data_IF_895202499133
#
_entry.id   IF_895202499133
#
_cell.length_a   1.000
_cell.length_b   1.000
_cell.length_c   1.000
_cell.angle_alpha   90.00
_cell.angle_beta   90.00
_cell.angle_gamma   90.00
#
_symmetry.space_group_name_H-M   'P 1'
#
loop_
_entity.id
_entity.type
_entity.pdbx_description
1 polymer ?
#
# COMPACT_ATOMS: atom_id res chain seq x y z
N UNK A 1 3.32 -14.05 18.89
CA UNK A 1 5.00 -13.48 18.71
C UNK A 1 5.06 -12.49 17.41
N UNK A 2 4.80 -13.57 16.55
CA UNK A 2 5.51 -12.82 15.01
C UNK A 2 4.31 -11.59 14.23
N UNK A 3 2.92 -11.56 14.85
CA UNK A 3 2.37 -10.37 14.14
C UNK A 3 2.27 -9.50 15.75
N UNK A 4 2.96 -9.40 16.22
CA UNK A 4 3.42 -8.54 17.28
C UNK A 4 4.71 -7.63 16.97
N UNK A 5 5.44 -8.80 16.48
CA UNK A 5 6.98 -8.01 16.15
C UNK A 5 6.61 -7.11 14.91
N UNK A 6 5.68 -8.00 13.86
CA UNK A 6 5.26 -7.30 12.83
C UNK A 6 4.77 -6.08 12.96
N UNK A 7 3.84 -5.71 13.73
CA UNK A 7 3.04 -4.32 14.26
C UNK A 7 4.15 -3.64 15.06
N UNK A 8 4.59 -3.79 15.69
CA UNK A 8 5.41 -2.92 16.45
C UNK A 8 6.84 -2.14 15.31
N UNK A 9 7.50 -3.42 14.36
CA UNK A 9 8.57 -2.71 13.55
C UNK A 9 7.64 -1.69 12.25
N UNK A 10 6.27 -2.07 12.05
CA UNK A 10 5.47 -1.44 11.17
C UNK A 10 5.31 -0.26 11.71
N UNK A 11 5.06 -0.02 13.29
CA UNK A 11 4.74 1.39 13.75
C UNK A 11 5.71 1.83 14.27
N UNK A 12 7.36 1.87 14.12
CA UNK A 12 8.30 2.23 14.25
C UNK A 12 8.40 2.57 13.18
N UNK A 13 8.53 2.36 12.10
CA UNK A 13 9.06 2.42 10.72
C UNK A 13 8.27 3.30 10.56
N UNK A 14 6.59 3.30 10.00
CA UNK A 14 5.71 4.36 10.03
C UNK A 14 6.62 5.83 10.64
N UNK A 15 6.54 6.04 12.22
CA UNK A 15 7.18 7.16 12.93
C UNK A 15 8.65 7.66 12.71
N UNK A 16 9.20 6.99 11.97
CA UNK A 16 10.65 7.50 11.66
C UNK A 16 10.33 7.91 10.03
N UNK A 17 9.61 7.61 9.21
CA UNK A 17 9.38 7.66 8.04
C UNK A 17 8.44 8.47 7.91
N UNK A 18 7.44 9.15 8.93
CA UNK A 18 6.35 10.22 9.02
C UNK A 18 6.46 11.87 8.64
N UNK A 19 7.50 11.99 8.74
CA UNK A 19 7.78 13.52 7.75
C UNK A 19 7.96 13.15 5.98
N UNK A 20 8.47 11.72 5.56
CA UNK A 20 8.80 11.66 4.37
C UNK A 20 6.88 11.39 3.54
N UNK A 21 5.72 10.86 4.52
CA UNK A 21 4.86 10.56 3.84
C UNK A 21 4.33 11.78 3.53
N UNK A 22 4.38 12.30 4.98
CA UNK A 22 3.64 14.09 4.90
C UNK A 22 4.29 14.60 3.68
N UNK A 23 4.89 14.43 3.28
CA UNK A 23 6.12 15.24 1.88
C UNK A 23 5.45 14.48 1.07
N UNK A 24 5.24 13.21 0.79
CA UNK A 24 4.46 12.68 -0.44
C UNK A 24 2.47 13.06 -0.71
N UNK A 25 2.20 13.23 0.48
CA UNK A 25 1.05 13.13 0.55
C UNK A 25 0.59 14.93 0.10
N UNK A 26 1.18 15.88 0.79
CA UNK A 26 1.17 17.12 -0.08
C UNK A 26 1.59 17.57 -1.13
N UNK A 27 2.41 16.80 -1.80
CA UNK A 27 2.96 16.81 -3.27
C UNK A 27 1.99 16.05 -4.11
N UNK A 28 1.37 14.77 -3.84
CA UNK A 28 0.15 14.67 -4.49
C UNK A 28 -1.01 15.76 -4.77
N UNK A 29 -1.10 16.12 -3.31
CA UNK A 29 -2.79 16.55 -3.18
C UNK A 29 -2.91 18.68 -3.19
N UNK A 30 -1.43 18.93 -2.70
CA UNK A 30 -1.17 20.29 -2.31
C UNK A 30 -2.15 20.42 -1.10
N UNK A 31 -1.76 21.51 -0.58
CA UNK A 31 -2.74 22.06 0.64
C UNK A 31 -4.24 22.36 0.48
N UNK A 32 -4.96 21.90 1.16
CA UNK A 32 -6.55 22.09 0.26
C UNK A 32 -6.87 23.69 0.97
N UNK A 33 -7.49 24.52 -0.01
CA UNK A 33 -7.45 25.36 -0.46
C UNK A 33 -6.51 26.31 -1.13
N UNK A 34 -5.22 25.66 -1.60
CA UNK A 34 -4.29 26.20 -2.52
C UNK A 34 -5.10 26.12 -3.79
N UNK A 35 -4.77 26.85 -4.62
CA UNK A 35 -5.41 27.52 -6.27
C UNK A 35 -3.91 26.35 -6.63
N UNK A 36 -4.52 24.81 -7.06
CA UNK A 36 -3.95 24.03 -7.89
C UNK A 36 -4.33 25.12 -9.52
N UNK A 37 -3.25 25.74 -10.23
CA UNK A 37 -3.57 26.46 -11.01
C UNK A 37 -4.50 25.69 -11.72
N UNK A 38 -5.58 26.72 -12.25
CA UNK A 38 -6.71 26.37 -12.71
C UNK A 38 -6.39 26.61 -14.20
N UNK A 39 -6.79 25.77 -15.16
CA UNK A 39 -6.37 25.88 -16.62
C UNK A 39 -6.78 27.10 -16.94
N UNK A 40 -7.64 27.85 -16.80
CA UNK A 40 -8.08 29.05 -16.82
C UNK A 40 -6.52 30.28 -16.84
N UNK A 41 -5.97 29.77 -15.56
CA UNK A 41 -4.76 30.51 -15.57
C UNK A 41 -3.41 30.02 -16.45
N UNK A 42 -3.28 28.66 -16.53
CA UNK A 42 -2.50 27.91 -17.42
C UNK A 42 -2.78 28.30 -18.90
N UNK A 43 -3.36 28.80 -19.21
CA UNK A 43 -4.34 29.23 -20.74
C UNK A 43 -3.66 30.91 -21.12
N UNK A 44 -3.34 31.76 -19.67
CA UNK A 44 -2.92 32.60 -19.90
C UNK A 44 -1.24 33.12 -19.46
N UNK A 45 -0.73 32.12 -18.73
CA UNK A 45 0.84 32.02 -18.88
C UNK A 45 1.71 30.49 -19.80
N UNK A 46 2.22 31.00 -20.87
CA UNK A 46 3.13 30.05 -21.45
C UNK A 46 4.22 29.33 -20.67
N UNK A 47 3.85 29.27 -19.36
CA UNK A 47 5.10 28.49 -18.32
C UNK A 47 3.61 27.38 -17.68
N UNK A 48 4.10 25.95 -17.47
CA UNK A 48 3.56 25.24 -17.45
C UNK A 48 3.74 25.21 -15.70
N UNK A 49 2.32 25.08 -14.71
CA UNK A 49 2.64 25.18 -13.53
C UNK A 49 3.74 24.55 -12.99
N UNK A 50 4.21 24.75 -11.80
CA UNK A 50 5.50 23.74 -11.24
C UNK A 50 5.01 23.23 -10.33
N UNK A 51 5.38 21.66 -10.99
CA UNK A 51 4.78 20.20 -10.58
C UNK A 51 5.35 20.68 -9.27
N UNK A 52 5.01 20.97 -8.00
CA UNK A 52 4.91 20.37 -6.39
C UNK A 52 6.41 19.38 -6.41
N UNK A 53 8.00 19.71 -6.13
CA UNK A 53 8.59 19.17 -6.13
C UNK A 53 8.61 18.52 -4.12
N UNK A 54 9.26 17.20 -4.21
CA UNK A 54 9.56 16.69 -2.60
C UNK A 54 10.28 17.97 -1.82
N UNK A 55 11.16 18.87 -2.15
CA UNK A 55 11.63 19.83 -1.64
C UNK A 55 10.81 21.06 -1.24
N UNK A 56 10.07 21.85 -2.44
CA UNK A 56 9.22 22.70 -2.29
C UNK A 56 8.34 22.07 -1.22
N UNK A 57 7.47 21.27 -1.39
CA UNK A 57 6.36 20.29 0.09
C UNK A 57 7.11 20.47 1.36
N UNK A 58 8.35 19.86 1.13
CA UNK A 58 8.57 20.17 2.54
C UNK A 58 9.10 21.33 2.93
N UNK A 59 9.53 22.66 1.96
CA UNK A 59 10.12 23.96 2.37
C UNK A 59 8.60 24.24 2.92
N UNK A 60 7.56 23.77 2.00
CA UNK A 60 6.29 24.35 2.23
C UNK A 60 5.85 24.21 4.12
N UNK A 61 5.80 22.64 3.76
CA UNK A 61 5.36 22.10 5.61
C UNK A 61 6.38 23.00 6.37
N UNK A 62 7.48 23.29 6.42
CA UNK A 62 8.77 23.89 7.21
C UNK A 62 8.20 25.71 7.35
N UNK A 63 7.74 26.27 6.45
CA UNK A 63 7.30 27.05 6.50
C UNK A 63 6.03 27.76 7.23
N UNK A 64 5.14 26.58 6.65
CA UNK A 64 3.98 27.02 7.42
C UNK A 64 3.86 26.79 8.76
N UNK A 65 4.38 25.63 9.39
CA UNK A 65 4.05 24.80 10.33
C UNK A 65 5.27 24.39 11.26
N UNK A 66 6.52 24.38 10.77
CA UNK A 66 7.68 23.91 10.75
C UNK A 66 7.72 22.41 11.51
N UNK A 67 8.34 21.97 12.44
CA UNK A 67 8.37 20.35 12.40
C UNK A 67 7.26 19.37 12.83
N UNK A 68 6.04 20.18 13.54
CA UNK A 68 4.85 19.62 13.69
C UNK A 68 3.87 19.20 12.61
N UNK A 69 4.32 20.23 11.53
CA UNK A 69 3.62 19.91 10.28
C UNK A 69 4.45 18.55 9.35
N UNK A 70 5.08 18.13 10.17
CA UNK A 70 5.87 17.07 9.29
C UNK A 70 5.26 16.00 10.17
N UNK A 71 4.37 15.71 11.29
CA UNK A 71 4.00 14.34 11.99
C UNK A 71 2.57 14.69 12.82
N UNK A 72 2.16 15.48 11.45
CA UNK A 72 0.16 15.46 11.16
C UNK A 72 -0.38 13.95 10.79
N UNK A 73 -1.03 13.03 11.69
CA UNK A 73 -2.04 12.13 11.52
C UNK A 73 -0.81 10.69 12.02
N UNK A 74 0.23 10.83 12.19
CA UNK A 74 1.25 9.74 13.37
C UNK A 74 0.54 9.19 13.82
N UNK A 75 -0.79 9.67 15.17
CA UNK A 75 -1.15 9.36 15.73
C UNK A 75 -2.31 7.93 14.98
N UNK A 76 -3.08 8.32 14.15
CA UNK A 76 -3.81 7.61 13.66
C UNK A 76 -3.29 6.34 12.67
N UNK A 77 -2.38 7.02 12.43
CA UNK A 77 -1.49 5.66 11.28
C UNK A 77 -0.65 4.77 12.22
N UNK A 78 -0.13 4.91 13.50
CA UNK A 78 0.16 4.23 14.60
C UNK A 78 -0.98 3.27 15.19
N UNK A 79 -2.06 3.70 15.38
CA UNK A 79 -2.67 3.00 16.30
C UNK A 79 -3.68 2.40 15.27
N UNK A 80 -3.82 2.78 14.03
CA UNK A 80 -4.42 1.97 13.43
C UNK A 80 -3.77 0.35 12.72
N UNK A 81 -2.09 0.28 12.69
CA UNK A 81 -1.30 -0.36 12.52
C UNK A 81 -1.11 -1.67 12.59
N UNK A 82 -1.64 -2.33 14.44
CA UNK A 82 -1.48 -3.04 14.35
C UNK A 82 -2.54 -4.03 14.58
N UNK A 83 -4.27 -3.75 14.64
CA UNK A 83 -5.41 -4.13 13.93
C UNK A 83 -5.43 -4.82 12.71
N UNK A 84 -4.62 -3.59 11.77
CA UNK A 84 -4.41 -3.70 10.55
C UNK A 84 -3.98 -5.03 9.63
N UNK A 85 -2.66 -4.68 10.45
CA UNK A 85 -1.09 -5.88 10.16
C UNK A 85 -2.27 -7.27 10.46
N UNK A 86 -2.81 -7.56 11.69
CA UNK A 86 -3.09 -9.03 12.45
C UNK A 86 -4.84 -9.44 11.76
N UNK A 87 -5.50 -8.54 10.94
CA UNK A 87 -6.66 -8.98 10.04
C UNK A 87 -6.01 -9.10 8.57
N UNK A 88 -4.72 -8.85 8.25
CA UNK A 88 -4.23 -8.94 6.90
C UNK A 88 -3.16 -10.69 6.86
N UNK A 89 -2.44 -10.78 8.08
CA UNK A 89 -2.00 -11.82 8.36
C UNK A 89 -2.80 -13.06 8.72
N UNK A 90 -4.19 -12.89 9.40
CA UNK A 90 -5.31 -13.87 9.78
C UNK A 90 -6.13 -13.90 8.45
N UNK A 91 -5.98 -13.39 7.64
CA UNK A 91 -6.97 -13.31 6.51
C UNK A 91 -5.93 -14.08 5.66
N UNK A 92 -4.86 -14.12 5.32
CA UNK A 92 -3.84 -14.33 4.24
C UNK A 92 -3.45 -16.04 4.79
N UNK A 93 -3.44 -16.42 5.72
CA UNK A 93 -3.40 -17.49 6.75
C UNK A 93 -4.31 -18.47 6.64
N UNK A 94 -5.33 -17.86 6.83
CA UNK A 94 -6.26 -18.73 6.10
C UNK A 94 -7.26 -18.78 5.22
N UNK A 95 -6.86 -17.62 4.40
CA UNK A 95 -7.08 -18.23 2.88
C UNK A 95 -6.25 -18.85 2.41
N UNK A 96 -4.82 -18.55 2.40
CA UNK A 96 -3.91 -20.07 2.06
C UNK A 96 -4.19 -21.10 2.41
N UNK A 97 -4.23 -21.33 3.84
CA UNK A 97 -4.72 -22.62 4.40
C UNK A 97 -5.86 -23.61 3.84
N UNK A 98 -6.85 -22.59 3.77
CA UNK A 98 -8.27 -23.51 2.86
C UNK A 98 -8.30 -23.57 1.42
N UNK A 99 -7.23 -22.95 1.14
CA UNK A 99 -6.92 -23.23 -0.85
C UNK A 99 -6.05 -24.64 -0.60
N UNK A 100 -5.26 -24.53 0.16
CA UNK A 100 -4.00 -26.15 -0.07
C UNK A 100 -5.30 -27.40 0.38
N UNK A 101 -6.33 -26.94 1.66
CA UNK A 101 -7.47 -27.71 1.85
C UNK A 101 -7.70 -28.39 1.05
N UNK A 102 -8.68 -27.00 0.35
CA UNK A 102 -9.26 -27.72 -1.24
C UNK A 102 -8.39 -28.50 -2.11
N UNK A 103 -7.55 -28.28 -2.61
CA UNK A 103 -6.42 -28.44 -3.10
C UNK A 103 -6.44 -29.92 -3.40
N UNK A 104 -5.71 -30.43 -1.88
CA UNK A 104 -5.36 -31.64 -1.23
C UNK A 104 -6.54 -32.78 -1.34
N UNK A 105 -7.56 -32.23 -1.31
CA UNK A 105 -8.52 -32.78 -1.15
C UNK A 105 -9.16 -33.26 -2.65
N UNK A 106 -8.13 -33.04 -3.67
CA UNK A 106 -8.64 -33.41 -4.96
C UNK A 106 -7.01 -34.77 -4.96
N UNK A 107 -6.40 -34.82 -4.16
CA UNK A 107 -5.06 -36.06 -4.14
C UNK A 107 -6.03 -37.28 -3.28
N UNK A 108 -7.11 -37.03 -2.42
CA UNK A 108 -6.89 -38.12 -1.32
C UNK A 108 -8.47 -38.50 -2.39
N UNK A 109 -8.84 -38.42 -3.26
CA UNK A 109 -10.14 -38.59 -3.72
C UNK A 109 -9.56 -40.14 -5.14
N UNK A 110 -8.45 -39.47 -5.32
CA UNK A 110 -8.10 -40.70 -6.54
C UNK A 110 -7.19 -41.78 -5.44
N UNK A 111 -6.80 -41.35 -4.61
CA UNK A 111 -6.60 -42.69 -3.68
C UNK A 111 -7.53 -43.92 -3.20
N UNK A 112 -8.63 -43.54 -3.63
CA UNK A 112 -9.96 -44.82 -2.81
C UNK A 112 -10.31 -45.51 -3.88
N UNK A 113 -9.58 -46.27 -4.47
CA UNK A 113 -10.44 -47.03 -5.18
C UNK A 113 -10.64 -48.76 -4.47
N UNK A 114 -11.53 -48.30 -3.84
CA UNK A 114 -12.23 -49.50 -2.67
C UNK A 114 -13.84 -49.54 -2.87
N UNK A 115 -14.08 -50.60 -3.77
CA UNK A 115 -15.58 -51.12 -3.98
C UNK A 115 -16.37 -51.50 -2.59
N UNK A 116 -17.37 -50.95 -2.93
CA UNK A 116 -18.62 -50.83 -1.58
C UNK A 116 -19.96 -49.73 -1.56
N UNK A 117 -20.83 -50.28 -2.21
CA UNK A 117 -22.46 -50.10 -1.69
C UNK A 117 -22.81 -48.87 -1.74
N UNK A 118 -23.47 -47.90 -2.04
CA UNK A 118 -24.44 -47.24 -2.35
C UNK A 118 -25.02 -46.25 -0.83
N UNK A 119 -25.03 -45.38 -0.46
CA UNK A 119 -25.53 -44.49 0.57
C UNK A 119 -25.81 -43.29 -0.66
N UNK A 120 -27.27 -42.06 -1.01
CA UNK A 120 -27.10 -40.72 -1.56
C UNK A 120 -27.15 -39.76 -0.74
N UNK A 121 -25.86 -39.91 -0.43
CA UNK A 121 -25.94 -38.52 -0.30
C UNK A 121 -24.05 -38.19 0.66
N UNK A 122 -23.98 -37.05 1.00
CA UNK A 122 -23.02 -35.71 0.50
C UNK A 122 -21.77 -36.14 -0.95
N UNK A 123 -22.05 -37.22 -1.63
CA UNK A 123 -20.62 -37.69 -2.81
C UNK A 123 -21.13 -37.01 -4.17
N UNK A 124 -22.51 -36.38 -4.28
CA UNK A 124 -23.10 -35.95 -5.16
C UNK A 124 -21.82 -33.94 -5.79
N UNK A 125 -21.99 -33.70 -4.42
CA UNK A 125 -21.13 -32.51 -4.86
C UNK A 125 -19.51 -32.86 -4.47
N UNK A 126 -19.11 -34.08 -4.15
CA UNK A 126 -17.99 -34.45 -4.49
C UNK A 126 -17.18 -34.86 -6.06
N UNK A 127 -18.11 -35.27 -6.65
CA UNK A 127 -17.30 -35.33 -7.60
C UNK A 127 -18.21 -34.33 -8.50
N UNK A 128 -18.85 -33.30 -8.69
CA UNK A 128 -18.73 -31.98 -8.86
C UNK A 128 -18.21 -31.13 -8.98
N UNK A 129 -17.18 -30.77 -7.82
CA UNK A 129 -16.02 -29.88 -7.28
C UNK A 129 -14.69 -30.77 -7.65
N UNK A 130 -14.45 -31.82 -8.05
CA UNK A 130 -13.28 -32.85 -8.65
C UNK A 130 -12.61 -31.97 -9.62
N UNK A 131 -12.57 -31.09 -10.54
CA UNK A 131 -12.11 -30.16 -11.45
C UNK A 131 -11.80 -29.22 -11.41
N UNK A 132 -12.71 -28.55 -9.74
CA UNK A 132 -12.15 -27.12 -9.54
C UNK A 132 -11.29 -27.81 -8.31
N UNK A 133 -11.17 -28.94 -7.49
CA UNK A 133 -9.99 -29.13 -7.05
C UNK A 133 -8.50 -28.91 -7.50
N UNK A 134 -8.90 -29.87 -8.26
CA UNK A 134 -7.74 -30.24 -8.92
C UNK A 134 -7.07 -29.13 -9.96
N UNK A 135 -7.37 -28.04 -10.55
CA UNK A 135 -7.17 -26.92 -10.81
C UNK A 135 -6.79 -25.99 -9.63
N UNK A 136 -7.30 -25.99 -7.80
CA UNK A 136 -6.93 -25.47 -7.35
C UNK A 136 -5.59 -26.12 -6.71
N UNK A 137 -4.99 -27.20 -6.70
CA UNK A 137 -4.04 -27.70 -6.37
C UNK A 137 -2.90 -27.75 -7.58
N UNK A 138 -3.18 -28.00 -9.10
CA UNK A 138 -2.35 -27.45 -10.20
C UNK A 138 -1.68 -25.84 -10.12
N UNK A 139 -2.64 -24.77 -9.32
CA UNK A 139 -2.28 -23.68 -9.07
C UNK A 139 -0.49 -22.92 -8.88
N UNK A 140 0.22 -22.32 -9.68
CA UNK A 140 1.07 -21.61 -9.07
C UNK A 140 1.27 -21.01 -8.09
N UNK A 141 2.47 -21.62 -7.16
CA UNK A 141 2.61 -20.96 -5.89
C UNK A 141 2.06 -19.11 -5.59
N UNK A 142 2.89 -18.94 -7.15
CA UNK A 142 2.94 -17.17 -6.61
C UNK A 142 1.57 -16.67 -7.21
N UNK A 143 0.83 -17.29 -8.05
CA UNK A 143 -0.78 -16.93 -8.35
C UNK A 143 -1.57 -17.40 -7.20
N UNK A 144 -1.35 -17.83 -6.20
CA UNK A 144 -2.34 -18.41 -4.97
C UNK A 144 -1.50 -16.95 -4.15
N UNK A 145 -0.23 -17.35 -3.73
CA UNK A 145 0.04 -15.70 -2.56
C UNK A 145 -0.43 -14.79 -3.20
N UNK A 146 -0.52 -14.19 -4.44
CA UNK A 146 -1.12 -13.53 -4.83
C UNK A 146 -2.44 -13.07 -5.01
N UNK A 147 -3.43 -14.24 -4.74
CA UNK A 147 -4.91 -14.13 -4.85
C UNK A 147 -5.37 -13.95 -3.45
N UNK A 148 -4.44 -14.87 -2.24
CA UNK A 148 -4.51 -14.99 -1.10
C UNK A 148 -4.16 -13.19 -0.65
N UNK A 149 -3.40 -12.73 -1.38
CA UNK A 149 -2.71 -11.63 -0.21
C UNK A 149 -3.92 -10.10 -1.02
N UNK A 150 -4.49 -10.16 -1.98
CA UNK A 150 -5.84 -9.57 -2.86
C UNK A 150 -6.67 -9.48 -1.58
N UNK A 151 -7.32 -11.03 -1.57
CA UNK A 151 -8.49 -11.21 0.04
C UNK A 151 -7.91 -10.50 0.71
N UNK A 152 -6.33 -10.97 1.65
CA UNK A 152 -6.22 -10.86 2.73
C UNK A 152 -6.29 -8.69 2.77
N UNK A 153 -5.90 -8.34 1.48
CA UNK A 153 -5.90 -6.66 1.53
C UNK A 153 -7.18 -6.30 1.85
N UNK A 154 -8.19 -6.66 0.87
CA UNK A 154 -9.81 -6.55 0.52
C UNK A 154 -10.48 -6.53 2.28
N UNK A 155 -9.93 -7.22 3.10
CA UNK A 155 -10.34 -7.55 4.27
C UNK A 155 -9.61 -6.50 5.41
N UNK A 156 -8.42 -6.26 5.13
CA UNK A 156 -7.71 -5.26 5.83
C UNK A 156 -7.66 -4.06 5.41
N UNK A 157 -8.23 -3.73 4.30
CA UNK A 157 -8.57 -2.51 4.15
C UNK A 157 -9.65 -1.63 4.73
N UNK A 158 -10.69 -2.74 5.68
CA UNK A 158 -11.68 -2.21 6.56
C UNK A 158 -10.99 -1.45 7.44
N UNK A 159 -9.98 -1.83 7.87
CA UNK A 159 -9.19 -1.05 9.28
C UNK A 159 -8.19 0.00 8.35
N UNK A 160 -7.74 -0.12 7.22
CA UNK A 160 -6.70 0.55 6.79
C UNK A 160 -7.54 1.97 6.20
N UNK A 161 -8.09 2.07 5.55
CA UNK A 161 -9.00 3.37 4.77
C UNK A 161 -9.33 4.14 5.44
N UNK A 162 -9.91 3.80 6.64
CA UNK A 162 -10.40 5.06 7.58
C UNK A 162 -9.10 6.04 8.72
N UNK A 163 -8.38 5.08 8.55
CA UNK A 163 -7.10 5.36 8.92
C UNK A 163 -6.69 6.59 8.20
N UNK A 164 -6.13 5.76 6.82
CA UNK A 164 -5.59 6.75 5.70
C UNK A 164 -6.18 7.74 5.35
N UNK A 165 -7.78 7.70 5.25
CA UNK A 165 -8.64 8.72 4.64
C UNK A 165 -8.36 10.09 5.71
N UNK A 166 -8.25 9.80 6.96
CA UNK A 166 -8.05 10.70 8.48
C UNK A 166 -6.32 11.31 8.06
N UNK A 167 -5.80 9.99 8.27
CA UNK A 167 -4.11 10.80 7.87
C UNK A 167 -4.02 11.67 6.65
N UNK A 168 -4.71 11.41 5.48
CA UNK A 168 -4.19 12.68 4.52
C UNK A 168 -4.66 13.52 4.57
N UNK A 169 -6.17 13.52 4.91
CA UNK A 169 -6.75 14.90 5.07
C UNK A 169 -6.13 15.81 6.30
N UNK A 170 -5.42 14.85 7.39
CA UNK A 170 -4.65 15.44 8.48
C UNK A 170 -3.11 16.38 7.78
N UNK A 171 -2.57 15.62 6.57
CA UNK A 171 -1.35 16.09 6.32
C UNK A 171 -1.46 17.17 5.49
N UNK A 172 -2.57 17.31 4.23
CA UNK A 172 -2.86 18.05 3.09
C UNK A 172 -3.96 19.33 3.23
N UNK A 173 -3.82 19.98 5.04
CA UNK A 173 -4.62 20.79 5.46
C UNK A 173 -3.53 22.07 6.27
N UNK A 174 -3.63 23.21 5.47
CA UNK A 174 -2.89 24.24 6.05
C UNK A 174 -3.54 24.43 7.26
N UNK A 175 -2.90 25.43 7.76
CA UNK A 175 -2.52 26.72 8.80
C UNK A 175 -4.06 27.49 8.59
N UNK A 176 -4.57 28.05 7.44
CA UNK A 176 -5.41 28.76 7.64
C UNK A 176 -7.09 28.29 7.04
N UNK A 177 -7.07 27.20 7.09
CA UNK A 177 -8.16 26.11 6.54
C UNK A 177 -9.40 26.27 8.24
N UNK A 178 -10.19 26.82 7.77
CA UNK A 178 -11.43 26.72 8.25
C UNK A 178 -11.90 25.43 9.11
N UNK A 179 -12.59 25.56 10.42
CA UNK A 179 -13.11 24.04 10.49
C UNK A 179 -11.29 23.07 10.68
N UNK A 180 -10.42 23.25 10.62
CA UNK A 180 -8.94 22.22 11.15
C UNK A 180 -8.88 21.19 12.02
N UNK A 181 -8.71 19.92 11.66
CA UNK A 181 -8.94 18.88 12.58
C UNK A 181 -7.52 19.01 13.60
N UNK A 182 -8.28 18.89 14.43
CA UNK A 182 -7.18 19.37 15.99
C UNK A 182 -6.18 18.07 16.28
N UNK A 183 -7.22 16.71 16.40
CA UNK A 183 -6.56 15.31 16.40
C UNK A 183 -6.56 14.58 15.53
N UNK A 184 -5.97 13.26 15.56
CA UNK A 184 -6.44 12.09 15.09
C UNK A 184 -8.08 12.03 15.06
N UNK A 185 -8.32 11.54 16.79
CA UNK A 185 -9.82 11.35 16.64
C UNK A 185 -10.89 12.69 16.50
N UNK A 186 -10.07 13.41 16.21
CA UNK A 186 -11.31 14.94 15.77
C UNK A 186 -11.24 14.33 14.34
N UNK A 187 -10.18 14.14 13.61
CA UNK A 187 -10.46 13.77 11.97
C UNK A 187 -11.68 12.55 12.01
N UNK A 188 -11.67 11.77 12.57
CA UNK A 188 -12.35 10.71 12.31
C UNK A 188 -13.77 10.57 12.26
N UNK A 189 -14.15 11.31 13.87
CA UNK A 189 -15.25 11.76 14.36
C UNK A 189 -15.76 13.20 13.26
N UNK A 190 -14.97 13.69 12.98
CA UNK A 190 -15.68 15.12 12.22
C UNK A 190 -15.97 14.42 10.70
N UNK A 191 -15.00 13.20 10.51
CA UNK A 191 -15.71 12.28 8.89
C UNK A 191 -16.79 12.18 9.27
N UNK A 192 -16.89 10.79 9.95
CA UNK A 192 -18.01 10.05 10.73
C UNK A 192 -18.96 11.15 10.59
N UNK A 193 -19.78 11.94 11.46
CA UNK A 193 -20.22 12.92 11.68
C UNK A 193 -20.80 14.31 10.72
N UNK A 194 -20.22 14.30 9.38
CA UNK A 194 -20.23 15.04 8.66
C UNK A 194 -20.13 14.43 6.96
N UNK A 195 -19.93 13.29 7.30
CA UNK A 195 -19.63 12.68 5.55
C UNK A 195 -20.59 11.37 5.91
N UNK A 196 -21.02 10.85 7.14
CA UNK A 196 -20.83 9.31 7.43
C UNK A 196 -20.17 8.64 6.85
N UNK A 197 -20.22 6.63 7.41
CA UNK A 197 -19.25 5.98 6.85
C UNK A 197 -18.22 5.99 5.34
N UNK A 198 -19.69 6.49 4.49
CA UNK A 198 -18.79 6.85 3.01
C UNK A 198 -17.84 8.11 3.07
N UNK A 199 -17.66 8.93 3.84
CA UNK A 199 -16.73 9.69 4.22
C UNK A 199 -15.24 8.86 4.98
N UNK A 200 -15.49 8.31 5.60
CA UNK A 200 -14.20 7.45 6.38
C UNK A 200 -13.45 6.46 4.89
N UNK A 201 -14.61 5.81 4.54
CA UNK A 201 -14.21 4.61 3.41
C UNK A 201 -14.02 5.47 1.75
N UNK A 202 -13.69 6.38 1.68
CA UNK A 202 -13.76 7.37 0.24
C UNK A 202 -12.31 7.02 -0.17
N UNK A 203 -12.67 6.11 -1.36
CA UNK A 203 -11.45 6.18 -2.05
C UNK A 203 -11.20 4.35 -2.00
N UNK A 204 -12.21 3.52 -1.30
CA UNK A 204 -11.71 2.15 -0.68
C UNK A 204 -11.22 1.64 -2.11
N UNK A 205 -12.55 2.00 -3.41
CA UNK A 205 -11.72 0.65 -4.80
C UNK A 205 -10.83 0.93 -5.31
N UNK A 206 -10.50 2.54 -5.13
CA UNK A 206 -9.38 2.88 -5.52
C UNK A 206 -7.71 2.85 -4.90
N UNK A 207 -8.15 2.05 -3.55
CA UNK A 207 -7.05 1.67 -2.71
C UNK A 207 -6.90 -0.10 -3.38
N UNK A 208 -8.16 -0.69 -3.62
CA UNK A 208 -7.76 -1.81 -3.68
C UNK A 208 -6.97 -2.40 -5.37
N UNK A 209 -7.46 -0.88 -6.35
CA UNK A 209 -7.44 -1.24 -7.82
C UNK A 209 -5.66 -0.92 -7.71
N UNK A 210 -5.21 -0.13 -6.81
CA UNK A 210 -3.71 0.46 -6.89
C UNK A 210 -3.07 -0.91 -5.82
N UNK A 211 -3.33 -1.48 -5.33
CA UNK A 211 -2.58 -2.52 -4.58
C UNK A 211 -2.29 -3.67 -5.57
N UNK A 212 -3.10 -4.26 -6.13
CA UNK A 212 -2.94 -5.33 -7.10
C UNK A 212 -1.46 -4.79 -8.21
N UNK A 213 -1.64 -4.17 -9.09
CA UNK A 213 -1.14 -3.37 -9.64
C UNK A 213 0.72 -3.44 -9.10
N UNK A 214 0.48 -2.62 -7.50
CA UNK A 214 1.88 -2.42 -7.39
C UNK A 214 2.63 -3.93 -6.99
N UNK A 215 1.43 -4.60 -6.52
CA UNK A 215 2.03 -5.85 -5.78
C UNK A 215 2.89 -6.64 -6.97
N UNK A 216 2.22 -6.70 -7.78
CA UNK A 216 2.20 -7.82 -8.95
C UNK A 216 3.48 -7.42 -9.82
N UNK A 217 3.93 -6.03 -9.89
CA UNK A 217 5.26 -5.56 -10.24
C UNK A 217 6.40 -5.43 -9.23
N UNK A 218 6.10 -5.55 -7.94
CA UNK A 218 7.03 -5.49 -6.93
C UNK A 218 7.43 -6.38 -6.89
N UNK A 219 6.19 -7.70 -6.76
CA UNK A 219 7.24 -8.99 -6.58
C UNK A 219 7.52 -9.50 -7.87
N UNK A 220 7.34 -8.96 -9.13
CA UNK A 220 7.81 -9.76 -10.34
C UNK A 220 9.43 -9.13 -10.41
N UNK A 221 9.44 -7.73 -10.14
CA UNK A 221 11.18 -6.87 -10.24
C UNK A 221 12.21 -7.35 -8.95
N UNK A 222 11.42 -7.56 -7.75
CA UNK A 222 12.15 -8.12 -6.47
C UNK A 222 12.54 -9.25 -6.78
N UNK A 223 11.61 -10.24 -7.38
CA UNK A 223 12.59 -11.75 -7.70
C UNK A 223 13.48 -11.70 -8.67
N UNK A 224 13.44 -11.09 -9.89
CA UNK A 224 14.54 -10.61 -10.85
C UNK A 224 15.29 -10.06 -10.12
N UNK A 225 15.44 -8.95 -9.44
CA UNK A 225 16.75 -8.22 -8.87
C UNK A 225 17.45 -9.30 -7.83
N UNK A 226 16.43 -10.25 -6.99
CA UNK A 226 16.98 -11.10 -6.16
C UNK A 226 18.15 -11.73 -7.03
N UNK A 227 17.33 -12.37 -8.54
CA UNK A 227 18.17 -13.72 -8.81
C UNK A 227 19.34 -12.95 -9.47
N UNK A 228 19.37 -11.85 -10.27
CA UNK A 228 20.81 -10.96 -10.92
C UNK A 228 21.76 -11.11 -9.51
N UNK A 229 21.16 -9.98 -8.56
CA UNK A 229 21.98 -10.00 -7.21
C UNK A 229 22.83 -11.25 -6.81
N UNK A 230 22.19 -12.09 -6.63
CA UNK A 230 22.58 -13.15 -5.66
C UNK A 230 23.30 -13.66 -7.53
N UNK A 231 23.37 -13.48 -8.72
CA UNK A 231 24.53 -14.19 -9.44
C UNK A 231 25.38 -13.79 -9.13
N UNK A 232 25.76 -11.82 -9.66
CA UNK A 232 26.90 -11.14 -9.39
C UNK A 232 27.24 -11.33 -8.18
N UNK A 233 26.59 -11.99 -6.79
CA UNK A 233 27.35 -11.61 -5.44
C UNK A 233 28.14 -13.16 -5.91
N UNK A 234 27.70 -14.61 -6.26
CA UNK A 234 27.98 -15.96 -6.22
C UNK A 234 29.39 -15.52 -7.31
N UNK A 235 29.19 -14.83 -8.08
CA UNK A 235 30.41 -15.02 -9.54
C UNK A 235 31.52 -13.74 -8.96
N UNK A 236 31.48 -12.73 -8.01
CA UNK A 236 32.36 -11.97 -7.60
C UNK A 236 33.00 -12.34 -6.11
N UNK A 237 32.60 -13.70 -5.39
CA UNK A 237 32.69 -13.83 -3.91
C UNK A 237 33.25 -15.45 -4.52
N UNK A 238 33.33 -15.69 -5.62
CA UNK A 238 33.58 -17.52 -5.74
C UNK A 238 34.98 -17.16 -6.82
N UNK A 239 35.96 -16.43 -6.40
CA UNK A 239 37.22 -16.96 -6.77
C UNK A 239 37.49 -18.73 -6.47
N UNK A 240 37.92 -19.65 -6.90
CA UNK A 240 37.79 -20.77 -7.43
C UNK A 240 38.36 -21.86 -5.86
N UNK A 241 37.07 -22.03 -5.14
CA UNK A 241 36.72 -23.31 -4.39
C UNK A 241 36.52 -24.56 -4.38
N UNK A 242 36.99 -25.32 -5.17
CA UNK A 242 36.60 -26.81 -5.64
C UNK A 242 36.16 -27.57 -4.65
N UNK A 243 34.76 -28.42 -4.54
CA UNK A 243 34.34 -29.46 -4.05
C UNK A 243 33.52 -29.55 -2.73
N UNK A 244 32.22 -29.66 -2.80
CA UNK A 244 31.72 -30.10 -1.53
C UNK A 244 30.28 -30.12 -1.51
N UNK A 245 29.63 -31.17 -1.81
CA UNK A 245 28.03 -31.28 -1.80
C UNK A 245 27.31 -30.81 -0.62
N UNK A 246 26.82 -30.13 -0.10
CA UNK A 246 26.66 -30.07 1.53
C UNK A 246 24.54 -29.90 1.35
N UNK A 247 24.09 -30.34 2.40
CA UNK A 247 22.91 -31.20 2.54
C UNK A 247 21.84 -29.78 2.86
N UNK A 248 20.78 -30.18 2.16
CA UNK A 248 19.56 -29.43 2.15
C UNK A 248 18.72 -29.53 3.66
N UNK A 249 19.19 -29.03 4.58
CA UNK A 249 18.32 -28.29 5.79
C UNK A 249 18.86 -28.27 7.04
N UNK A 250 19.51 -26.76 6.77
CA UNK A 250 19.31 -25.83 8.00
C UNK A 250 18.89 -24.88 7.56
N UNK A 251 18.35 -23.66 9.18
CA UNK A 251 17.66 -22.48 8.42
C UNK A 251 19.08 -21.03 8.73
N UNK A 252 19.62 -21.37 7.89
CA UNK A 252 21.12 -20.51 7.69
C UNK A 252 20.94 -18.96 8.05
N UNK A 253 22.16 -19.06 9.02
CA UNK A 253 21.86 -17.80 9.83
C UNK A 253 21.87 -16.67 8.63
N UNK A 254 21.19 -15.54 8.67
CA UNK A 254 21.38 -14.52 7.69
C UNK A 254 22.62 -13.71 7.25
N UNK A 255 23.52 -14.04 6.33
CA UNK A 255 24.66 -13.57 6.17
C UNK A 255 24.17 -11.91 6.17
N UNK A 256 25.29 -10.60 6.29
CA UNK A 256 24.86 -9.40 5.81
C UNK A 256 24.61 -9.42 4.10
N UNK A 257 25.21 -9.84 3.90
CA UNK A 257 25.69 -9.89 1.99
C UNK A 257 24.04 -10.42 1.61
N UNK A 258 23.18 -11.55 2.07
CA UNK A 258 21.98 -12.34 2.23
C UNK A 258 20.83 -11.02 1.89
N UNK A 259 21.17 -10.49 3.49
CA UNK A 259 20.40 -8.83 3.53
C UNK A 259 20.46 -8.18 3.00
N UNK A 260 21.77 -7.68 2.15
CA UNK A 260 22.20 -6.51 1.63
C UNK A 260 21.21 -6.92 0.63
N UNK A 261 21.63 -8.19 -0.61
CA UNK A 261 20.81 -8.50 -1.43
C UNK A 261 19.65 -8.39 -1.59
N UNK A 262 18.73 -8.68 -0.29
CA UNK A 262 17.17 -8.26 -0.37
C UNK A 262 16.87 -7.31 -0.17
N UNK A 263 17.35 -6.22 0.56
CA UNK A 263 17.35 -4.37 0.42
C UNK A 263 17.12 -4.43 -0.57
N UNK A 264 18.68 -4.64 -1.51
CA UNK A 264 18.67 -3.52 -2.90
C UNK A 264 17.59 -4.41 -3.72
N UNK A 265 17.29 -5.53 -3.61
CA UNK A 265 15.97 -5.74 -4.48
C UNK A 265 14.75 -6.08 -4.22
N UNK A 266 14.48 -5.04 -2.76
CA UNK A 266 13.34 -4.50 -2.49
C UNK A 266 13.38 -3.41 -2.64
N UNK A 267 14.55 -2.14 -2.76
CA UNK A 267 14.15 -0.98 -2.93
C UNK A 267 13.98 -0.59 -4.59
N UNK A 268 14.83 -1.56 -5.18
CA UNK A 268 14.15 -1.63 -6.84
C UNK A 268 13.07 -2.05 -7.25
N UNK A 269 12.52 -2.77 -6.58
CA UNK A 269 10.93 -3.52 -7.04
C UNK A 269 10.26 -2.34 -6.60
N UNK A 270 10.76 -1.53 -5.50
CA UNK A 270 9.66 -0.62 -5.02
C UNK A 270 9.44 0.57 -5.69
N UNK A 271 11.34 0.96 -6.06
CA UNK A 271 11.25 2.04 -7.31
C UNK A 271 10.47 1.61 -8.41
N UNK A 272 10.21 0.57 -9.28
CA UNK A 272 10.12 0.32 -10.13
C UNK A 272 8.81 0.18 -10.65
N UNK A 273 8.01 -0.55 -9.22
CA UNK A 273 6.50 -0.58 -9.16
C UNK A 273 5.60 1.04 -8.67
N UNK A 274 6.83 1.41 -7.98
CA UNK A 274 5.90 2.98 -7.52
C UNK A 274 6.18 4.12 -8.71
N UNK A 275 7.10 3.75 -9.76
CA UNK A 275 6.80 4.64 -11.33
C UNK A 275 5.91 3.59 -12.13
N UNK A 276 5.65 2.84 -11.98
CA UNK A 276 4.27 2.50 -13.23
C UNK A 276 3.09 2.60 -12.39
N UNK A 277 3.11 2.72 -10.99
CA UNK A 277 2.03 2.50 -10.27
C UNK A 277 1.66 4.07 -9.89
N UNK A 278 2.16 5.07 -9.99
CA UNK A 278 2.41 6.28 -9.63
C UNK A 278 0.61 7.00 -9.92
N UNK A 279 0.35 7.14 -10.82
CA UNK A 279 -1.24 7.34 -12.04
C UNK A 279 -2.43 6.80 -10.85
N UNK A 280 -2.38 5.81 -10.26
CA UNK A 280 -3.74 4.68 -9.43
C UNK A 280 -3.11 5.35 -8.00
N UNK A 281 -1.65 5.69 -7.35
CA UNK A 281 -1.32 6.35 -6.06
C UNK A 281 -1.99 7.69 -5.77
N UNK A 282 -1.76 8.35 -6.99
CA UNK A 282 -1.92 9.75 -7.21
C UNK A 282 -3.48 10.32 -7.21
N UNK A 283 -4.32 9.00 -7.63
CA UNK A 283 -5.95 9.25 -7.46
C UNK A 283 -6.07 9.03 -6.53
N UNK A 284 -5.71 7.95 -6.01
CA UNK A 284 -6.35 7.36 -4.69
C UNK A 284 -5.74 8.38 -3.98
N UNK A 285 -4.71 8.99 -3.38
CA UNK A 285 -4.59 10.15 -2.86
C UNK A 285 -5.11 11.29 -2.45
N UNK A 286 -5.63 11.73 -3.84
CA UNK A 286 -6.41 13.05 -4.50
C UNK A 286 -7.77 12.50 -3.63
N UNK A 287 -8.42 11.51 -4.24
CA UNK A 287 -9.85 11.34 -3.54
C UNK A 287 -9.91 10.81 -2.37
N UNK A 288 -8.93 10.16 -1.11
CA UNK A 288 -9.26 10.11 0.32
C UNK A 288 -8.88 11.68 0.89
N UNK A 289 -8.48 12.88 0.42
CA UNK A 289 -8.33 14.31 1.25
C UNK A 289 -9.60 14.97 0.52
N UNK A 290 -10.22 14.64 -0.49
CA UNK A 290 -11.16 15.44 -0.67
C UNK A 290 -12.58 15.55 0.31
N UNK A 291 -13.01 16.63 1.19
CA UNK A 291 -13.72 17.16 1.94
C UNK A 291 -15.21 17.24 1.42
N UNK A 292 -16.25 16.70 1.95
CA UNK A 292 -17.61 16.69 1.29
C UNK A 292 -18.01 17.79 2.57
N UNK A 293 -17.53 17.77 3.90
CA UNK A 293 -18.17 18.55 5.28
C UNK A 293 -17.89 20.24 4.90
N UNK A 294 -16.97 20.35 4.11
CA UNK A 294 -17.37 21.96 3.73
C UNK A 294 -18.14 22.75 2.50
N UNK A 295 -18.32 21.89 1.76
CA UNK A 295 -19.97 22.22 0.67
C UNK A 295 -21.05 22.66 1.81
N UNK A 296 -21.15 21.77 2.66
CA UNK A 296 -22.76 21.73 3.73
C UNK A 296 -22.97 22.73 4.06
N UNK A 297 -21.62 23.27 4.80
CA UNK A 297 -21.82 24.60 6.10
C UNK A 297 -22.22 26.16 5.62
N UNK A 298 -22.13 26.36 4.02
CA UNK A 298 -22.97 27.38 3.91
C UNK A 298 -21.87 28.72 3.72
N UNK A 299 -20.37 28.34 3.25
CA UNK A 299 -19.67 28.92 2.11
C UNK A 299 -20.01 29.44 1.04
N UNK A 300 -21.02 30.74 1.02
CA UNK A 300 -21.82 31.03 -0.35
C UNK A 300 -21.97 30.39 -1.90
N UNK A 301 -22.90 29.65 -2.36
CA UNK A 301 -22.34 29.18 -3.32
C UNK A 301 -21.65 29.70 -4.73
N UNK A 302 -20.62 30.07 -4.42
CA UNK A 302 -19.41 30.98 -5.40
C UNK A 302 -18.41 30.38 -4.82
N UNK A 303 -18.06 29.61 -3.74
CA UNK A 303 -16.85 29.25 -3.33
C UNK A 303 -16.52 27.63 -4.28
N UNK A 304 -14.94 28.39 -5.16
CA UNK A 304 -13.95 27.03 -5.10
C UNK A 304 -13.81 25.95 -4.56
N UNK A 305 -14.11 24.86 -4.81
CA UNK A 305 -13.68 23.98 -4.02
C UNK A 305 -12.96 23.54 -3.22
N UNK A 306 -12.56 22.89 -2.31
CA UNK A 306 -11.31 22.71 -1.14
C UNK A 306 -10.05 22.06 -1.66
N UNK A 307 -10.15 21.23 -2.57
CA UNK A 307 -9.32 20.96 -3.80
C UNK A 307 -9.81 21.52 -5.37
N UNK A 308 -8.89 22.03 -6.27
CA UNK A 308 -9.55 22.09 -7.41
C UNK A 308 -9.98 20.81 -8.23
N UNK A 309 -9.52 19.85 -8.04
CA UNK A 309 -10.54 18.45 -8.36
C UNK A 309 -11.49 18.01 -7.60
N UNK A 310 -12.36 17.37 -8.08
CA UNK A 310 -13.55 16.41 -7.63
C UNK A 310 -13.14 15.18 -8.44
N UNK A 311 -13.38 13.83 -7.76
CA UNK A 311 -13.37 12.33 -8.47
C UNK A 311 -14.25 11.54 -7.77
N UNK A 312 -15.24 10.82 -8.57
CA UNK A 312 -15.93 10.20 -7.98
C UNK A 312 -15.23 8.38 -8.06
N UNK A 313 -14.88 8.43 -9.02
CA UNK A 313 -14.04 7.26 -9.28
C UNK A 313 -12.47 7.37 -9.76
N UNK A 314 -11.52 6.22 -9.34
CA UNK A 314 -10.09 6.28 -10.83
C UNK A 314 -10.12 6.22 -12.00
N UNK A 315 -11.30 5.88 -12.29
CA UNK A 315 -11.44 6.21 -14.16
C UNK A 315 -11.72 7.63 -13.92
N UNK A 316 -12.16 7.91 -13.50
CA UNK A 316 -12.80 9.80 -13.62
C UNK A 316 -11.60 10.63 -13.36
N UNK A 317 -11.03 10.25 -11.98
CA UNK A 317 -9.72 10.94 -12.02
C UNK A 317 -8.38 10.53 -12.35
N UNK A 318 -8.28 9.74 -13.43
CA UNK A 318 -6.90 9.46 -14.25
C UNK A 318 -7.56 9.67 -15.62
N UNK A 319 -9.04 10.28 -16.31
CA UNK A 319 -8.85 10.70 -17.04
C UNK A 319 -9.22 12.36 -16.99
N UNK A 320 -9.32 12.86 -16.02
CA UNK A 320 -9.11 14.47 -15.63
C UNK A 320 -7.95 15.09 -15.23
N UNK A 321 -7.63 13.73 -14.79
CA UNK A 321 -5.84 14.39 -15.04
C UNK A 321 -4.93 14.59 -15.84
N UNK A 322 -5.61 13.47 -16.99
CA UNK A 322 -5.15 13.46 -18.31
C UNK A 322 -5.46 14.74 -19.14
N UNK A 323 -6.57 15.25 -19.10
CA UNK A 323 -7.30 16.49 -19.78
C UNK A 323 -6.89 17.28 -19.13
N UNK A 324 -6.95 18.07 -18.01
CA UNK A 324 -7.03 19.05 -17.37
C UNK A 324 -5.48 19.40 -16.78
N UNK A 325 -4.59 18.56 -16.69
CA UNK A 325 -3.20 18.70 -16.04
C UNK A 325 -2.01 18.10 -17.13
N UNK A 326 -2.55 17.33 -17.65
CA UNK A 326 -1.61 16.48 -19.14
C UNK A 326 -1.20 15.33 -18.61
N UNK A 327 -1.03 14.62 -19.27
CA UNK A 327 -0.48 13.16 -19.30
C UNK A 327 0.47 12.96 -18.02
N UNK A 328 1.52 13.91 -18.24
CA UNK A 328 2.94 13.83 -17.19
C UNK A 328 2.24 13.97 -16.25
N UNK A 329 1.16 14.74 -15.97
CA UNK A 329 0.93 15.14 -14.31
C UNK A 329 0.50 13.74 -13.41
N UNK A 330 0.28 12.70 -13.78
CA UNK A 330 -0.22 11.43 -13.46
C UNK A 330 1.73 11.03 -12.95
N UNK A 331 2.33 10.93 -13.28
CA UNK A 331 3.76 10.90 -12.33
C UNK A 331 4.45 12.13 -11.09
N UNK A 332 3.16 13.14 -11.10
CA UNK A 332 3.63 14.27 -10.11
C UNK A 332 3.53 13.15 -8.77
N UNK A 333 5.07 13.88 -7.99
CA UNK A 333 5.16 13.33 -6.97
C UNK A 333 6.37 12.23 -6.54
N UNK A 334 6.64 11.40 -7.78
CA UNK A 334 6.55 10.17 -7.37
C UNK A 334 7.91 9.89 -7.26
N UNK A 335 8.79 10.77 -7.26
CA UNK A 335 10.17 10.84 -6.31
C UNK A 335 10.10 11.06 -4.47
N UNK A 336 8.36 11.67 -4.22
CA UNK A 336 8.58 11.69 -3.02
C UNK A 336 7.82 10.72 -2.69
N UNK A 337 7.16 9.67 -3.42
CA UNK A 337 6.66 8.32 -3.07
C UNK A 337 7.44 7.46 -3.03
N UNK A 338 8.59 7.46 -3.95
CA UNK A 338 10.09 6.75 -3.62
C UNK A 338 10.67 7.13 -2.34
N UNK A 339 11.19 8.51 -2.44
CA UNK A 339 11.85 8.58 -1.01
C UNK A 339 11.19 8.23 0.22
N UNK A 340 9.49 7.91 0.58
CA UNK A 340 8.62 7.40 1.46
C UNK A 340 9.21 5.48 1.58
N UNK A 341 8.85 5.39 0.33
CA UNK A 341 8.83 3.84 0.37
C UNK A 341 9.75 3.27 0.62
N UNK A 342 10.73 3.07 -0.18
CA UNK A 342 12.33 2.57 -0.29
C UNK A 342 12.85 2.46 1.27
N UNK A 343 13.35 3.84 2.61
CA UNK A 343 13.12 3.78 3.38
C UNK A 343 11.93 2.90 4.64
N UNK A 344 10.73 3.12 4.76
CA UNK A 344 10.14 2.91 5.24
C UNK A 344 9.96 1.32 5.31
N UNK A 345 9.85 0.26 4.07
CA UNK A 345 10.30 -0.90 4.21
C UNK A 345 11.45 -1.75 4.65
N UNK A 346 12.48 -0.72 4.42
CA UNK A 346 13.73 -1.35 5.30
C UNK A 346 13.65 -1.03 6.27
N UNK A 347 13.46 -0.05 7.11
CA UNK A 347 13.45 0.10 8.50
C UNK A 347 12.08 -1.20 8.96
N UNK A 348 11.23 -0.86 8.16
CA UNK A 348 10.23 -2.66 9.27
C UNK A 348 10.71 -3.23 8.96
N UNK A 349 11.45 -3.90 7.74
CA UNK A 349 11.99 -5.44 8.06
C UNK A 349 13.22 -5.65 9.07
N UNK A 350 14.04 -4.32 9.25
CA UNK A 350 15.37 -4.34 9.95
C UNK A 350 14.39 -4.31 11.72
N UNK A 351 13.57 -3.41 11.78
CA UNK A 351 12.89 -3.55 13.19
C UNK A 351 12.35 -4.77 13.64
N UNK A 352 11.77 -5.83 12.62
CA UNK A 352 10.80 -6.93 12.60
C UNK A 352 12.29 -8.06 12.92
N UNK A 353 13.42 -8.09 11.98
CA UNK A 353 14.19 -8.90 12.71
C UNK A 353 14.94 -8.42 14.10
N UNK A 354 15.20 -7.33 14.56
CA UNK A 354 15.76 -6.71 16.00
C UNK A 354 14.68 -7.49 16.69
N UNK A 355 12.96 -7.09 16.38
CA UNK A 355 12.36 -7.78 18.16
C UNK A 355 12.27 -9.08 17.93
N UNK A 356 12.57 -9.78 16.67
CA UNK A 356 12.34 -11.22 16.45
C UNK A 356 13.54 -12.32 17.16
N UNK A 357 14.41 -11.01 17.19
CA UNK A 357 15.91 -11.57 17.43
C UNK A 357 16.16 -11.71 19.14
N UNK A 358 15.46 -10.09 19.92
CA UNK A 358 15.29 -10.42 20.92
C UNK A 358 14.00 -11.33 22.12
N UNK A 359 12.79 -11.62 21.00
CA UNK A 359 11.70 -12.15 21.77
C UNK A 359 12.15 -13.70 21.27
N UNK A 360 12.93 -14.20 20.58
CA UNK A 360 13.76 -15.63 21.09
C UNK A 360 14.15 -16.13 22.32
#
# INVERSE_FOLDING_TARGET
MEVVCSALAGISARLLCHPLDTIKTVTFTGFAGDPLVSAATAASTSTPAPHASFFQSARSIWGKEGVAGFYRGVGVAAVGSAPGVALYLSTYNSCSTAWKRFGDGAAGATGSTETGESSPGPGMMNVTLQPLRAAAAATPSSVRFFVCGLAAETVSCLVWVPIDVAKERLQSQPPSLTCRYTSSLDALQRILVNEGVRGLYKGYASTLASFGPFSAVYFVFYEYLVKRLTELYTVTVRAPMQGGRSSRNEAEPFSPATFAVALSAGAGGNVVASLLTNPLELVKTRMQVQRAVLYRRGVGASTSGLFAYRYRSLREGLVAITKEEGIRALWKGVGSRIAYTAPNAALTMSFFEFLKSQLR
#
